data_IF_446299421455
#
_entry.id   IF_446299421455
#
_cell.length_a   1.000
_cell.length_b   1.000
_cell.length_c   1.000
_cell.angle_alpha   90.00
_cell.angle_beta   90.00
_cell.angle_gamma   90.00
#
_symmetry.space_group_name_H-M   'P 1'
#
loop_
_entity.id
_entity.type
_entity.pdbx_description
1 polymer ?
#
# COMPACT_ATOMS: atom_id res chain seq x y z
N UNK A 1 33.39 -19.91 -5.36
CA UNK A 1 32.19 -20.01 -6.68
C UNK A 1 30.99 -18.84 -6.43
N UNK A 2 31.00 -18.22 -6.11
CA UNK A 2 30.12 -16.95 -5.57
C UNK A 2 29.39 -15.87 -6.75
N UNK A 3 29.50 -16.48 -7.92
CA UNK A 3 28.67 -15.28 -8.96
C UNK A 3 27.20 -15.26 -10.22
N UNK A 4 27.16 -16.39 -9.47
CA UNK A 4 25.20 -16.89 -10.35
C UNK A 4 24.21 -16.43 -10.03
N UNK A 5 24.04 -15.59 -8.81
CA UNK A 5 22.69 -15.36 -8.37
C UNK A 5 22.10 -14.14 -8.76
N UNK A 6 23.21 -13.49 -8.79
CA UNK A 6 22.59 -11.98 -9.21
C UNK A 6 22.21 -12.00 -11.16
N UNK A 7 23.00 -12.59 -12.00
CA UNK A 7 22.61 -12.80 -13.23
C UNK A 7 21.61 -13.69 -13.22
N UNK A 8 21.29 -14.81 -12.84
CA UNK A 8 19.82 -15.22 -12.83
C UNK A 8 18.84 -14.36 -12.12
N UNK A 9 18.83 -13.52 -11.46
CA UNK A 9 17.63 -12.50 -10.54
C UNK A 9 17.46 -11.60 -11.90
N UNK A 10 18.73 -11.25 -12.95
CA UNK A 10 18.21 -10.33 -13.76
C UNK A 10 17.62 -11.11 -14.65
N UNK A 11 18.02 -11.80 -15.21
CA UNK A 11 17.66 -12.45 -16.47
C UNK A 11 15.85 -13.46 -15.92
N UNK A 12 15.69 -13.50 -14.80
CA UNK A 12 14.23 -13.42 -13.91
C UNK A 12 13.51 -12.12 -14.65
N UNK A 13 13.83 -10.84 -14.32
CA UNK A 13 13.33 -9.85 -14.60
C UNK A 13 13.24 -9.66 -15.76
N UNK A 14 14.15 -9.75 -16.83
CA UNK A 14 14.23 -9.58 -17.56
C UNK A 14 13.16 -10.32 -18.64
N UNK A 15 12.80 -11.66 -18.79
CA UNK A 15 11.97 -12.69 -19.08
C UNK A 15 10.48 -11.87 -18.64
N UNK A 16 10.09 -11.87 -17.16
CA UNK A 16 9.10 -11.11 -16.99
C UNK A 16 8.66 -9.80 -17.60
N UNK A 17 9.67 -8.85 -17.70
CA UNK A 17 9.42 -7.60 -18.49
C UNK A 17 8.95 -8.51 -20.00
N UNK A 18 10.06 -8.61 -20.85
CA UNK A 18 10.21 -9.31 -22.19
C UNK A 18 8.28 -10.27 -22.45
N UNK A 19 8.09 -10.93 -21.29
CA UNK A 19 6.41 -11.21 -21.10
C UNK A 19 4.93 -10.00 -20.77
N UNK A 20 5.74 -8.87 -20.62
CA UNK A 20 4.89 -7.99 -20.16
C UNK A 20 4.35 -7.69 -18.95
N UNK A 21 5.06 -8.96 -18.14
CA UNK A 21 4.14 -9.20 -16.31
C UNK A 21 4.75 -8.38 -15.94
N UNK A 22 5.72 -7.39 -15.77
CA UNK A 22 6.02 -6.11 -15.03
C UNK A 22 6.97 -5.41 -15.97
N UNK A 23 6.98 -4.24 -15.15
CA UNK A 23 7.49 -2.31 -16.28
C UNK A 23 8.93 -2.46 -15.18
N UNK A 24 9.82 -2.08 -15.59
CA UNK A 24 11.22 -1.62 -15.31
C UNK A 24 10.77 -0.52 -15.43
N UNK A 25 10.95 0.24 -13.91
CA UNK A 25 10.66 1.73 -13.96
C UNK A 25 11.71 2.39 -13.48
N UNK A 26 12.98 2.39 -13.33
CA UNK A 26 14.05 2.56 -12.85
C UNK A 26 15.22 1.55 -12.51
N UNK A 27 16.63 1.88 -13.37
CA UNK A 27 17.59 1.68 -12.90
C UNK A 27 18.68 2.33 -12.30
N UNK A 28 19.54 1.80 -11.65
CA UNK A 28 20.50 2.67 -10.91
C UNK A 28 21.68 3.22 -11.99
N UNK A 29 22.84 3.47 -11.34
CA UNK A 29 23.51 4.43 -12.11
C UNK A 29 24.63 3.62 -12.76
N UNK A 30 24.78 2.65 -12.37
CA UNK A 30 25.18 0.85 -12.91
C UNK A 30 24.41 0.21 -14.12
N UNK A 31 23.11 0.69 -14.55
CA UNK A 31 21.95 -0.17 -15.17
C UNK A 31 21.10 -0.87 -14.53
N UNK A 32 21.48 -1.11 -13.28
CA UNK A 32 20.82 -2.11 -12.67
C UNK A 32 19.36 -2.18 -12.48
N UNK A 33 18.66 -2.94 -12.52
CA UNK A 33 16.78 -2.64 -11.87
C UNK A 33 17.47 -2.25 -10.67
N UNK A 34 16.20 -1.05 -10.23
CA UNK A 34 16.15 -0.61 -8.88
C UNK A 34 14.72 -0.82 -8.48
N UNK A 35 13.82 -0.70 -9.29
CA UNK A 35 12.34 -0.66 -9.35
C UNK A 35 11.58 -1.02 -10.11
N UNK A 36 10.95 -2.07 -10.23
CA UNK A 36 9.66 -2.87 -10.97
C UNK A 36 8.81 -2.51 -10.48
N UNK A 37 7.46 -2.45 -11.17
CA UNK A 37 5.65 -2.77 -10.73
C UNK A 37 5.11 -3.77 -11.63
N UNK A 38 4.17 -4.01 -11.27
CA UNK A 38 3.30 -5.14 -12.43
C UNK A 38 2.82 -4.14 -13.35
N UNK A 39 2.93 -4.42 -14.60
CA UNK A 39 2.28 -3.91 -15.63
C UNK A 39 0.79 -3.30 -15.68
N UNK A 40 0.53 -2.29 -15.94
CA UNK A 40 -0.76 -1.58 -15.60
C UNK A 40 -2.31 -2.42 -15.76
N UNK A 41 -1.79 -3.27 -17.03
CA UNK A 41 -3.19 -3.91 -17.51
C UNK A 41 -3.61 -5.04 -16.46
N UNK A 42 -2.20 -6.10 -16.22
CA UNK A 42 -2.20 -7.07 -15.86
C UNK A 42 -2.38 -6.64 -13.89
N UNK A 43 -2.02 -5.18 -13.12
CA UNK A 43 -2.48 -4.81 -12.00
C UNK A 43 -4.21 -4.75 -12.30
N UNK A 44 -4.59 -4.46 -13.51
CA UNK A 44 -6.20 -3.94 -13.59
C UNK A 44 -6.86 -5.40 -13.65
N UNK A 45 -6.05 -6.24 -14.21
CA UNK A 45 -6.75 -7.76 -14.36
C UNK A 45 -6.44 -8.68 -12.72
N UNK A 46 -5.39 -8.45 -12.06
CA UNK A 46 -5.55 -8.79 -10.72
C UNK A 46 -6.55 -8.39 -9.63
N UNK A 47 -6.44 -6.84 -9.97
CA UNK A 47 -7.69 -5.96 -9.13
C UNK A 47 -9.06 -6.62 -9.25
N UNK A 48 -9.16 -6.95 -10.50
CA UNK A 48 -10.87 -7.30 -10.86
C UNK A 48 -10.44 -8.75 -10.49
N UNK A 49 -9.67 -9.58 -10.57
CA UNK A 49 -9.75 -10.96 -10.07
C UNK A 49 -9.98 -11.36 -8.28
N UNK A 50 -9.37 -10.15 -7.70
CA UNK A 50 -9.55 -9.88 -6.30
C UNK A 50 -10.77 -9.67 -5.87
N UNK A 51 -11.49 -8.73 -6.67
CA UNK A 51 -12.57 -8.10 -6.05
C UNK A 51 -13.62 -8.95 -6.58
N UNK A 52 -13.11 -9.97 -7.00
CA UNK A 52 -14.33 -10.80 -6.82
C UNK A 52 -14.79 -11.86 -5.69
N UNK A 53 -13.47 -11.75 -4.75
CA UNK A 53 -13.62 -12.11 -3.40
C UNK A 53 -14.03 -11.31 -2.38
N UNK A 54 -14.06 -9.89 -2.68
CA UNK A 54 -15.21 -8.65 -2.12
C UNK A 54 -14.56 -8.33 -1.07
N UNK A 55 -13.29 -8.19 -0.86
CA UNK A 55 -12.92 -8.11 0.47
C UNK A 55 -11.60 -7.02 0.39
N UNK A 56 -10.88 -6.80 -0.67
CA UNK A 56 -10.13 -5.65 -0.82
C UNK A 56 -10.10 -4.63 -1.65
N UNK A 57 -9.68 -3.00 -1.31
CA UNK A 57 -9.74 -1.79 -2.28
C UNK A 57 -8.20 -1.96 -2.57
N UNK A 58 -7.60 -1.97 -4.05
CA UNK A 58 -6.15 -1.76 -3.97
C UNK A 58 -6.02 -0.67 -5.50
N UNK A 59 -7.66 -0.16 -5.74
CA UNK A 59 -7.75 0.43 -6.96
C UNK A 59 -6.93 1.70 -7.43
N UNK A 60 -7.05 2.38 -6.05
CA UNK A 60 -6.22 3.67 -5.98
C UNK A 60 -5.05 3.74 -5.50
N UNK A 61 -3.77 2.76 -5.48
CA UNK A 61 -2.37 2.47 -5.14
C UNK A 61 -1.51 3.58 -6.21
N UNK A 62 -0.71 4.02 -6.12
CA UNK A 62 -0.27 4.77 -7.06
C UNK A 62 -0.78 5.78 -8.34
N UNK A 63 -2.04 6.21 -7.67
CA UNK A 63 -3.15 6.63 -9.04
C UNK A 63 -2.85 8.37 -8.69
N UNK A 64 -2.03 8.86 -8.01
CA UNK A 64 -2.35 10.08 -7.64
C UNK A 64 -2.83 10.77 -6.86
N UNK A 65 -3.89 10.09 -6.05
CA UNK A 65 -5.08 10.74 -5.05
C UNK A 65 -4.63 11.11 -4.28
N UNK A 66 -5.10 12.46 -4.32
CA UNK A 66 -4.65 13.27 -3.17
C UNK A 66 -5.50 13.29 -1.74
N UNK A 67 -6.95 12.66 -2.21
CA UNK A 67 -7.79 12.70 -0.64
C UNK A 67 -7.93 11.55 0.09
N UNK A 68 -8.59 10.99 0.99
CA UNK A 68 -8.67 9.56 1.18
C UNK A 68 -9.98 9.72 0.85
N UNK A 69 -10.34 8.14 0.45
CA UNK A 69 -11.70 7.54 -0.05
C UNK A 69 -12.72 7.60 1.28
N UNK A 70 -13.88 8.19 0.62
CA UNK A 70 -15.62 7.67 1.97
C UNK A 70 -15.59 6.15 1.64
N UNK A 71 -15.90 6.06 2.95
CA UNK A 71 -16.29 4.86 3.11
C UNK A 71 -17.89 4.15 2.15
N UNK A 72 -18.34 5.08 1.69
CA UNK A 72 -19.10 4.77 0.64
C UNK A 72 -18.25 4.17 -0.60
N UNK A 73 -17.43 4.78 -0.84
CA UNK A 73 -16.43 4.30 -1.71
C UNK A 73 -15.67 2.84 -1.87
N UNK A 74 -15.61 2.77 -0.41
CA UNK A 74 -14.61 1.58 0.00
C UNK A 74 -15.56 0.56 0.30
N UNK A 75 -16.67 0.75 0.70
CA UNK A 75 -17.86 -0.20 0.53
C UNK A 75 -17.95 -1.13 2.10
N UNK A 76 -18.69 -1.60 2.38
CA UNK A 76 -19.17 -2.27 3.94
C UNK A 76 -17.73 -3.92 3.38
N UNK A 77 -17.29 -4.21 4.38
CA UNK A 77 -16.84 -5.13 4.75
C UNK A 77 -15.73 -5.26 4.20
N UNK A 78 -15.08 -3.71 4.01
CA UNK A 78 -13.15 -4.08 3.20
C UNK A 78 -12.38 -4.55 4.36
N UNK A 79 -11.80 -5.65 3.85
CA UNK A 79 -10.75 -6.12 5.11
C UNK A 79 -9.05 -5.70 4.37
N UNK A 80 -9.19 -5.37 3.08
CA UNK A 80 -7.85 -4.48 2.83
C UNK A 80 -7.86 -3.24 2.03
N UNK A 81 -7.17 -2.38 2.18
CA UNK A 81 -7.40 -0.92 1.77
C UNK A 81 -5.97 -1.01 1.75
N UNK A 82 -5.79 -0.63 0.22
CA UNK A 82 -3.97 0.00 -0.44
C UNK A 82 -4.42 1.31 -0.61
N UNK A 83 -3.68 2.09 -0.19
CA UNK A 83 -3.66 3.48 -0.79
C UNK A 83 -1.93 4.00 -0.85
N UNK A 84 -1.18 2.75 -1.07
CA UNK A 84 0.10 3.46 -0.67
C UNK A 84 0.76 4.15 -2.30
N UNK A 85 2.09 4.82 -2.37
CA UNK A 85 2.38 6.03 -3.70
C UNK A 85 1.00 6.79 -4.16
N UNK A 86 0.43 7.76 -3.21
CA UNK A 86 -0.29 8.71 -3.85
C UNK A 86 0.00 9.82 -2.88
N UNK A 87 -1.12 11.07 -3.23
CA UNK A 87 -0.65 12.64 -2.86
C UNK A 87 -1.26 12.76 -1.75
N UNK A 88 -1.89 11.21 -1.20
CA UNK A 88 -2.81 11.45 0.46
C UNK A 88 -2.09 13.17 1.37
N UNK A 89 -2.93 13.93 1.44
CA UNK A 89 -2.13 15.00 2.46
C UNK A 89 -2.68 15.14 3.65
N UNK A 90 -3.49 14.76 4.04
CA UNK A 90 -3.98 14.09 5.45
C UNK A 90 -5.03 12.55 5.83
N UNK A 91 -5.24 12.55 7.15
CA UNK A 91 -6.20 11.49 7.17
C UNK A 91 -7.83 11.74 7.46
N UNK A 92 -9.11 11.60 7.46
CA UNK A 92 -10.10 11.67 8.05
C UNK A 92 -10.13 11.77 9.42
N UNK A 93 -10.55 12.37 10.28
CA UNK A 93 -11.11 12.79 11.32
C UNK A 93 -12.52 11.28 11.54
N UNK A 94 -13.11 10.56 10.76
CA UNK A 94 -14.07 9.55 10.93
C UNK A 94 -13.80 8.65 9.63
N UNK A 95 -13.78 7.38 9.70
CA UNK A 95 -13.56 6.28 8.52
C UNK A 95 -14.21 5.20 9.16
N UNK A 96 -15.39 5.06 9.42
CA UNK A 96 -16.24 3.82 9.79
C UNK A 96 -15.75 2.64 8.93
N UNK A 97 -14.59 1.48 9.12
CA UNK A 97 -14.44 0.53 8.50
C UNK A 97 -13.97 -0.71 9.48
N UNK A 98 -14.89 -1.11 10.74
CA UNK A 98 -14.61 -2.22 11.52
C UNK A 98 -13.80 -3.34 10.99
N UNK A 99 -14.07 -3.02 9.81
CA UNK A 99 -13.42 -5.11 8.96
C UNK A 99 -12.88 -4.81 8.86
N UNK A 100 -12.05 -3.71 8.71
CA UNK A 100 -10.64 -3.36 7.96
C UNK A 100 -9.27 -3.89 8.79
N UNK A 101 -8.67 -4.82 8.52
CA UNK A 101 -7.43 -5.44 8.67
C UNK A 101 -6.03 -5.04 8.09
N UNK A 102 -5.85 -4.96 6.80
CA UNK A 102 -4.90 -4.52 6.27
C UNK A 102 -4.59 -3.10 5.98
N UNK A 103 -4.06 -1.82 6.54
CA UNK A 103 -4.16 -0.16 5.81
C UNK A 103 -2.80 0.18 5.24
N UNK A 104 -2.22 0.02 3.80
CA UNK A 104 -1.62 0.18 3.54
C UNK A 104 -1.36 2.21 2.97
N UNK A 105 -0.86 2.75 3.70
CA UNK A 105 -0.55 4.08 3.60
C UNK A 105 0.79 4.75 3.10
N UNK A 106 1.78 4.10 2.96
CA UNK A 106 3.11 3.74 2.35
C UNK A 106 3.42 5.00 1.26
N UNK A 107 4.02 6.23 1.34
CA UNK A 107 4.97 6.92 0.53
C UNK A 107 3.55 8.03 0.25
N UNK A 108 2.79 8.05 1.42
CA UNK A 108 1.89 9.34 1.12
C UNK A 108 2.85 10.77 2.11
N UNK A 109 3.88 10.63 1.76
CA UNK A 109 4.39 11.88 2.38
C UNK A 109 4.33 13.41 2.48
N UNK A 110 2.69 13.34 2.49
CA UNK A 110 1.81 14.66 2.51
C UNK A 110 0.87 14.36 4.05
N UNK A 111 0.83 13.03 4.52
CA UNK A 111 0.29 12.59 5.68
C UNK A 111 1.89 13.12 6.95
N UNK A 112 1.27 14.29 7.78
CA UNK A 112 1.62 14.67 8.74
C UNK A 112 1.73 14.35 10.17
N UNK A 113 0.35 13.70 10.43
CA UNK A 113 -0.16 13.31 11.42
C UNK A 113 -1.33 12.10 11.05
N UNK A 114 -1.55 11.52 12.40
CA UNK A 114 -2.95 10.15 12.28
C UNK A 114 -3.68 10.63 13.72
N UNK A 115 -4.52 11.31 12.97
CA UNK A 115 -5.76 11.59 13.78
C UNK A 115 -6.27 10.67 15.09
N UNK A 116 -6.47 10.84 16.36
CA UNK A 116 -6.45 9.29 17.51
C UNK A 116 -7.81 8.90 17.26
N UNK A 117 -9.07 9.79 16.64
CA UNK A 117 -9.81 9.14 16.38
C UNK A 117 -10.00 8.41 14.76
N UNK A 118 -9.45 8.43 14.32
CA UNK A 118 -9.45 7.43 12.77
C UNK A 118 -9.09 6.20 12.98
N UNK A 119 -8.13 5.94 14.12
CA UNK A 119 -7.42 4.62 14.71
C UNK A 119 -8.69 4.17 15.23
N UNK A 120 -9.44 5.12 16.49
CA UNK A 120 -10.56 4.03 17.13
C UNK A 120 -11.92 3.78 16.07
N UNK A 121 -11.79 3.81 14.84
CA UNK A 121 -12.57 3.34 14.22
C UNK A 121 -12.20 2.32 13.60
N UNK A 122 -11.21 1.75 13.68
CA UNK A 122 -10.56 0.60 12.78
C UNK A 122 -10.28 -0.41 14.20
N UNK A 123 -11.27 -0.96 14.73
CA UNK A 123 -10.86 -1.79 15.93
C UNK A 123 -10.00 -3.33 15.59
N UNK A 124 -10.69 -3.74 14.75
CA UNK A 124 -9.88 -4.95 14.19
C UNK A 124 -8.49 -4.96 13.16
N UNK A 125 -7.61 -3.88 13.40
CA UNK A 125 -6.64 -3.55 12.39
C UNK A 125 -5.95 -4.52 12.97
N UNK A 126 -4.93 -5.05 11.69
CA UNK A 126 -3.29 -6.12 12.04
C UNK A 126 -2.65 -5.66 11.64
N UNK A 127 -2.81 -4.85 10.33
CA UNK A 127 -1.16 -4.38 9.61
C UNK A 127 -1.57 -2.86 9.47
N UNK A 128 -0.38 -2.17 9.97
CA UNK A 128 -0.41 -0.99 9.59
C UNK A 128 0.30 0.10 9.00
N UNK A 129 0.29 0.24 7.56
CA UNK A 129 1.34 0.79 6.87
C UNK A 129 1.93 2.16 6.91
N UNK A 130 2.63 3.20 7.43
CA UNK A 130 2.59 4.50 7.25
C UNK A 130 4.42 5.06 7.13
N UNK A 131 5.42 3.63 6.28
CA UNK A 131 6.52 4.09 5.87
C UNK A 131 6.68 4.99 4.89
N UNK A 132 7.76 6.07 4.91
CA UNK A 132 7.42 7.43 4.14
C UNK A 132 6.28 8.00 3.80
N UNK A 133 6.02 8.40 4.97
CA UNK A 133 4.65 8.98 5.30
C UNK A 133 5.25 10.33 5.66
N UNK A 134 4.70 11.57 6.57
CA UNK A 134 5.37 12.47 6.99
C UNK A 134 5.35 12.78 8.48
N UNK A 135 4.86 11.37 8.99
CA UNK A 135 4.60 11.17 10.69
C UNK A 135 5.29 11.98 11.18
N UNK A 136 5.47 12.62 12.53
CA UNK A 136 6.80 12.47 13.22
C UNK A 136 6.86 11.49 14.64
N UNK A 137 4.86 11.65 14.80
CA UNK A 137 4.45 11.09 16.17
C UNK A 137 3.31 10.14 15.93
N UNK A 138 3.21 9.13 16.86
CA UNK A 138 1.53 7.94 16.91
C UNK A 138 0.38 8.81 17.90
N UNK A 139 -0.45 8.85 17.45
CA UNK A 139 -0.82 8.91 19.00
C UNK A 139 -1.82 8.02 19.85
N UNK A 140 -1.35 8.55 21.01
CA UNK A 140 -1.60 7.25 22.18
C UNK A 140 -2.46 6.62 21.90
N UNK A 141 -3.32 7.25 21.72
CA UNK A 141 -4.70 5.58 21.14
C UNK A 141 -3.90 4.66 20.36
N UNK A 142 -3.05 4.67 19.70
CA UNK A 142 -2.49 3.28 18.86
C UNK A 142 -2.06 2.30 19.79
N UNK A 143 -2.40 2.48 21.31
CA UNK A 143 -2.47 1.18 21.93
C UNK A 143 -3.95 0.68 22.36
N UNK A 144 -4.92 1.48 21.54
CA UNK A 144 -6.02 0.66 21.50
C UNK A 144 -6.26 -0.62 20.90
N UNK A 145 -5.77 -0.42 19.83
CA UNK A 145 -5.63 -1.42 18.52
C UNK A 145 -5.30 -2.54 19.16
N UNK A 146 -5.44 -3.65 19.58
CA UNK A 146 -5.63 -5.19 20.36
C UNK A 146 -4.72 -5.87 19.58
N UNK A 147 -5.45 -5.94 17.98
CA UNK A 147 -5.17 -7.07 17.19
C UNK A 147 -3.85 -6.84 15.94
N UNK A 148 -3.29 -5.35 16.69
CA UNK A 148 -2.14 -4.97 16.03
C UNK A 148 -0.90 -5.72 15.90
N UNK A 149 -0.63 -6.21 14.66
CA UNK A 149 0.44 -7.13 14.59
C UNK A 149 1.52 -6.59 14.21
N UNK A 150 0.95 -6.07 13.07
CA UNK A 150 2.59 -4.98 12.36
C UNK A 150 2.11 -3.97 12.15
N UNK A 151 3.38 -2.97 11.93
CA UNK A 151 3.46 -1.74 12.53
C UNK A 151 4.68 -0.70 11.40
N UNK A 152 4.42 -0.58 10.59
CA UNK A 152 5.44 0.00 10.09
C UNK A 152 5.23 1.56 9.80
N UNK A 153 6.93 2.43 10.18
CA UNK A 153 6.75 3.41 10.41
C UNK A 153 8.55 4.47 9.44
N UNK A 154 8.96 3.63 8.89
CA UNK A 154 10.47 4.30 8.88
C UNK A 154 10.17 3.95 6.73
#
# INVERSE_FOLDING_TARGET
GENYLPDTAHSFLNYLSDRCLIEVVSKDYVGRIEYVKIHDVLRDLAIRVAENENRCYFKQAGRGVSNFPSEEVVGEGCEKLSLMSNNIQSLPTTFACSSLLFLMLRENRGIKEVPGSFLNELPSLRVLDLSYTGIESLPPCIGNLKHLASLQLK
#
